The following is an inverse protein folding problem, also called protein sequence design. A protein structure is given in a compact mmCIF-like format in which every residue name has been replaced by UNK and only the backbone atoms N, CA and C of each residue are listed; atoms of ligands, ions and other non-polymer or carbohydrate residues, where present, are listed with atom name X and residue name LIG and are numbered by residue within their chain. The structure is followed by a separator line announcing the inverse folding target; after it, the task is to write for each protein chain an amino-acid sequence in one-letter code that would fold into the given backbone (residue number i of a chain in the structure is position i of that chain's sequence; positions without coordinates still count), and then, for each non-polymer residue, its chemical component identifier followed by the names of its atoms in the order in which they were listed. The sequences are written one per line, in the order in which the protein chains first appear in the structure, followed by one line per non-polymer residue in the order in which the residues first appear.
data_IF_955791007577
#
_entry.id   IF_955791007577
#
_cell.length_a   1.000
_cell.length_b   1.000
_cell.length_c   1.000
_cell.angle_alpha   90.00
_cell.angle_beta   90.00
_cell.angle_gamma   90.00
#
_symmetry.space_group_name_H-M   'P 1'
#
loop_
_entity.id
_entity.type
_entity.pdbx_description
1 polymer ?
#
# COMPACT_ATOMS: atom_id res chain seq x y z
N UNK A 1 33.43 -4.41 4.04
CA UNK A 1 32.70 -5.78 3.67
C UNK A 1 31.56 -5.28 4.48
N UNK A 2 30.19 -5.54 4.19
CA UNK A 2 29.10 -5.28 4.70
C UNK A 2 29.17 -5.68 6.29
N UNK A 3 28.57 -5.36 7.31
CA UNK A 3 28.11 -5.63 8.28
C UNK A 3 27.20 -6.87 8.56
N UNK A 4 27.68 -8.53 9.57
CA UNK A 4 26.32 -9.38 9.26
C UNK A 4 24.90 -8.52 9.96
N UNK A 5 24.58 -7.51 10.65
CA UNK A 5 23.49 -6.78 11.09
C UNK A 5 22.82 -6.36 9.86
N UNK A 6 23.82 -5.81 8.91
CA UNK A 6 23.13 -4.93 7.79
C UNK A 6 22.51 -6.30 6.32
N UNK A 7 23.32 -7.54 6.57
CA UNK A 7 23.51 -8.44 5.82
C UNK A 7 22.11 -8.68 6.11
N UNK A 8 21.79 -9.19 7.08
CA UNK A 8 20.67 -9.60 8.00
C UNK A 8 19.38 -9.13 7.79
N UNK A 9 19.56 -7.51 7.57
CA UNK A 9 18.09 -6.65 7.76
C UNK A 9 18.02 -6.68 5.65
N UNK A 10 19.08 -6.94 4.95
CA UNK A 10 18.56 -6.67 3.88
C UNK A 10 17.84 -8.18 3.08
N UNK A 11 18.31 -9.40 3.68
CA UNK A 11 17.68 -10.47 3.42
C UNK A 11 16.04 -10.60 3.68
N UNK A 12 16.03 -9.85 4.90
CA UNK A 12 14.17 -9.40 5.48
C UNK A 12 13.86 -8.63 4.69
N UNK A 13 14.25 -7.31 4.50
CA UNK A 13 13.51 -6.47 3.73
C UNK A 13 13.20 -7.01 1.98
N UNK A 14 13.76 -8.22 1.75
CA UNK A 14 14.17 -8.83 0.34
C UNK A 14 14.70 -8.67 -0.58
N UNK A 15 15.63 -8.18 -0.39
CA UNK A 15 16.72 -7.98 -1.45
C UNK A 15 16.75 -9.19 -1.93
N UNK A 16 17.08 -9.45 -3.30
CA UNK A 16 17.29 -9.72 -4.16
C UNK A 16 18.53 -9.47 -5.44
N UNK A 17 19.29 -10.18 -5.80
CA UNK A 17 20.68 -9.61 -6.88
C UNK A 17 20.25 -10.57 -7.68
N UNK A 18 21.02 -11.00 -8.71
CA UNK A 18 21.43 -11.72 -9.91
C UNK A 18 22.96 -12.19 -9.75
N UNK A 19 22.95 -13.25 -9.48
CA UNK A 19 24.03 -14.26 -8.64
C UNK A 19 24.64 -14.82 -10.38
N UNK A 20 26.35 -14.78 -10.45
CA UNK A 20 26.88 -15.57 -11.10
C UNK A 20 26.32 -17.14 -11.65
N UNK A 21 25.76 -17.16 -12.55
CA UNK A 21 25.70 -18.51 -12.91
C UNK A 21 24.19 -18.99 -12.70
N UNK A 22 23.07 -17.99 -12.33
CA UNK A 22 22.14 -17.97 -11.47
C UNK A 22 21.18 -17.39 -12.67
N UNK A 23 20.31 -17.75 -13.63
CA UNK A 23 18.77 -16.96 -14.26
C UNK A 23 18.54 -15.88 -13.84
N UNK A 24 17.43 -16.37 -12.70
CA UNK A 24 16.82 -15.47 -12.10
C UNK A 24 17.23 -14.74 -10.99
N UNK A 25 16.63 -13.94 -9.90
CA UNK A 25 17.06 -12.96 -9.07
C UNK A 25 16.79 -14.16 -7.78
N UNK A 26 17.69 -14.11 -6.90
CA UNK A 26 17.99 -14.99 -6.16
C UNK A 26 18.13 -14.02 -4.73
N UNK A 27 17.69 -14.60 -3.57
CA UNK A 27 18.09 -13.92 -2.65
C UNK A 27 19.54 -13.90 -1.65
N UNK A 28 20.48 -14.32 -1.84
CA UNK A 28 21.43 -14.25 -1.47
C UNK A 28 21.63 -14.27 0.06
N UNK A 29 22.90 -15.34 0.37
CA UNK A 29 22.73 -15.84 1.44
C UNK A 29 23.85 -14.52 2.59
N UNK A 30 23.63 -14.64 3.97
CA UNK A 30 24.30 -13.42 4.53
C UNK A 30 25.60 -13.25 3.81
N UNK A 31 26.60 -14.72 3.95
CA UNK A 31 28.10 -14.57 3.71
C UNK A 31 28.42 -14.11 2.29
N UNK A 32 27.33 -14.26 1.33
CA UNK A 32 27.10 -13.62 0.04
C UNK A 32 27.33 -12.23 0.07
N UNK A 33 26.44 -11.76 1.08
CA UNK A 33 26.12 -9.97 0.87
C UNK A 33 28.03 -9.38 1.53
N UNK A 34 28.26 -9.59 2.57
CA UNK A 34 28.85 -9.56 3.15
C UNK A 34 30.34 -9.76 2.61
N UNK A 35 30.66 -10.30 1.57
CA UNK A 35 31.70 -11.06 0.46
C UNK A 35 31.44 -9.63 -0.80
N UNK A 36 30.54 -9.24 -1.04
CA UNK A 36 30.00 -8.56 -2.47
C UNK A 36 29.37 -7.29 -2.30
N UNK A 37 29.49 -6.76 -1.01
CA UNK A 37 28.65 -5.55 -0.56
C UNK A 37 29.84 -4.74 -0.03
N UNK A 38 30.06 -3.25 -0.14
CA UNK A 38 30.57 -2.73 1.20
C UNK A 38 29.53 -1.92 2.02
N UNK A 39 29.88 -1.60 3.20
CA UNK A 39 28.62 -0.99 4.43
C UNK A 39 28.07 0.19 4.10
N UNK A 40 28.71 1.02 3.14
CA UNK A 40 28.31 2.25 2.38
C UNK A 40 27.17 1.76 1.60
N UNK A 41 27.07 1.11 0.61
CA UNK A 41 26.25 0.36 -0.47
C UNK A 41 25.25 -0.64 0.45
N UNK A 42 25.76 -1.49 0.93
CA UNK A 42 24.93 -1.76 2.03
C UNK A 42 23.43 -0.80 2.96
N UNK A 43 23.98 -0.10 3.69
CA UNK A 43 23.28 0.72 4.41
C UNK A 43 22.00 1.68 3.61
N UNK A 44 22.36 2.20 1.95
CA UNK A 44 21.85 2.69 0.99
C UNK A 44 20.40 1.30 0.13
N UNK A 45 21.58 0.40 0.53
CA UNK A 45 20.07 -0.35 -0.28
C UNK A 45 19.28 -0.67 1.12
N UNK A 46 19.41 -0.72 2.39
CA UNK A 46 18.78 -0.78 3.44
C UNK A 46 17.81 0.64 3.49
N UNK A 47 18.03 1.31 3.27
CA UNK A 47 16.99 2.61 3.07
C UNK A 47 16.15 2.97 1.76
N UNK A 48 16.79 2.56 0.94
CA UNK A 48 15.59 2.62 -0.26
C UNK A 48 14.80 1.60 0.40
N UNK A 49 14.78 -0.02 0.30
CA UNK A 49 13.98 -0.81 0.21
C UNK A 49 13.14 -0.50 1.72
N UNK A 50 13.12 0.25 2.82
CA UNK A 50 12.91 0.28 3.60
C UNK A 50 11.73 1.22 3.70
N UNK A 51 12.17 2.58 2.20
CA UNK A 51 11.03 3.77 2.24
C UNK A 51 10.14 2.64 0.81
N UNK A 52 10.57 2.19 0.39
CA UNK A 52 9.88 1.41 -0.61
C UNK A 52 9.00 0.54 -0.20
N UNK A 53 9.20 -0.33 1.09
CA UNK A 53 8.47 -1.08 1.71
C UNK A 53 7.08 0.06 2.84
N UNK A 54 7.58 1.42 3.06
CA UNK A 54 6.68 2.28 3.72
C UNK A 54 5.60 2.65 2.85
N UNK A 55 6.22 2.81 1.84
CA UNK A 55 5.13 3.04 0.88
C UNK A 55 4.29 2.35 0.74
N UNK A 56 4.66 0.84 0.20
CA UNK A 56 3.78 0.02 -0.01
C UNK A 56 2.93 -0.51 1.37
N UNK A 57 3.45 -0.32 2.34
CA UNK A 57 2.71 -1.19 3.48
C UNK A 57 1.37 0.00 3.72
N UNK A 58 1.66 1.15 3.27
CA UNK A 58 0.17 1.97 4.00
C UNK A 58 0.84 2.64 4.98
N UNK A 59 1.80 2.96 5.20
CA UNK A 59 2.30 3.85 6.89
C UNK A 59 1.77 4.90 6.87
N UNK A 60 1.19 5.83 6.16
CA UNK A 60 0.99 6.97 5.55
C UNK A 60 -0.39 7.54 5.19
N UNK A 61 -1.13 6.28 4.58
CA UNK A 61 -2.43 6.27 4.00
C UNK A 61 -3.41 6.30 5.13
N UNK A 62 -3.89 7.36 5.83
CA UNK A 62 -5.06 7.85 6.15
C UNK A 62 -6.11 7.24 4.79
N UNK A 63 -7.00 6.07 4.70
CA UNK A 63 -7.63 5.70 4.67
C UNK A 63 -8.95 6.13 4.71
N UNK A 64 -10.11 7.17 5.16
CA UNK A 64 -10.77 7.66 5.84
C UNK A 64 -12.03 6.92 4.88
N UNK A 65 -12.52 5.97 4.94
CA UNK A 65 -13.46 5.90 4.08
C UNK A 65 -14.84 6.31 4.92
N UNK A 66 -14.92 7.46 4.71
CA UNK A 66 -16.17 7.92 4.46
C UNK A 66 -17.63 7.48 4.37
N UNK A 67 -18.75 6.83 4.96
CA UNK A 67 -19.95 6.31 5.36
C UNK A 67 -20.81 7.34 3.93
N UNK A 68 -21.00 6.83 2.86
CA UNK A 68 -22.62 7.27 2.49
C UNK A 68 -23.41 8.13 3.41
N UNK A 69 -23.10 9.65 2.58
CA UNK A 69 -23.72 10.84 3.49
C UNK A 69 -25.30 10.18 3.73
N UNK A 70 -25.74 10.15 4.93
CA UNK A 70 -27.39 9.47 4.90
C UNK A 70 -28.59 10.53 4.70
N UNK A 71 -28.93 10.56 3.40
CA UNK A 71 -29.72 11.95 3.40
C UNK A 71 -31.13 11.88 4.09
N UNK A 72 -31.45 12.57 4.82
CA UNK A 72 -32.71 12.45 5.31
C UNK A 72 -32.86 11.27 6.23
N UNK A 73 -31.88 10.86 6.64
CA UNK A 73 -32.25 9.38 7.93
C UNK A 73 -33.12 8.40 7.29
N UNK A 74 -33.29 8.65 6.23
CA UNK A 74 -34.44 7.45 5.57
C UNK A 74 -33.35 6.42 4.73
N UNK A 75 -34.41 5.25 5.31
CA UNK A 75 -33.48 3.99 3.95
C UNK A 75 -33.79 4.09 2.82
N UNK A 76 -33.27 3.66 2.31
CA UNK A 76 -33.23 3.11 0.30
C UNK A 76 -34.26 3.42 -0.02
N UNK A 77 -35.34 2.67 0.78
CA UNK A 77 -36.96 1.98 0.55
C UNK A 77 -37.33 3.52 0.58
N UNK A 78 -37.10 4.19 1.54
CA UNK A 78 -38.08 5.71 1.97
C UNK A 78 -37.84 6.43 1.33
N UNK A 79 -36.25 6.89 1.21
CA UNK A 79 -36.15 7.53 0.19
C UNK A 79 -36.53 7.83 -1.30
N UNK A 80 -36.94 6.18 -2.45
CA UNK A 80 -37.50 6.23 -3.15
C UNK A 80 -38.80 6.53 -2.83
N UNK A 81 -39.94 6.29 -1.98
CA UNK A 81 -40.84 6.58 -1.59
C UNK A 81 -41.09 8.13 -1.33
N UNK A 82 -39.65 9.64 -1.00
CA UNK A 82 -40.48 10.38 -0.90
C UNK A 82 -40.32 11.42 -2.06
N UNK A 83 -39.15 10.56 -3.00
CA UNK A 83 -38.63 10.97 -4.64
C UNK A 83 -40.59 10.89 -5.21
N UNK A 84 -40.67 9.64 -5.30
CA UNK A 84 -42.06 9.43 -5.99
C UNK A 84 -43.04 10.43 -5.31
N UNK A 85 -43.18 10.31 -4.11
CA UNK A 85 -44.15 11.60 -3.65
C UNK A 85 -44.14 13.42 -4.03
N UNK A 86 -42.47 13.56 -4.11
CA UNK A 86 -42.09 14.99 -4.95
C UNK A 86 -42.74 15.10 -5.86
N UNK A 87 -41.99 13.84 -6.88
CA UNK A 87 -42.27 14.29 -8.48
C UNK A 87 -44.00 13.96 -8.57
N UNK A 88 -44.76 13.31 -7.77
CA UNK A 88 -46.17 13.11 -8.04
C UNK A 88 -46.76 14.67 -7.57
N UNK A 89 -45.98 15.13 -6.67
CA UNK A 89 -46.50 16.60 -6.51
C UNK A 89 -46.53 17.82 -7.23
N UNK A 90 -45.13 17.41 -7.82
CA UNK A 90 -44.94 18.46 -8.62
C UNK A 90 -45.19 18.21 -9.97
N UNK A 91 -45.70 17.00 -10.66
CA UNK A 91 -46.15 16.76 -12.15
C UNK A 91 -48.19 16.99 -11.79
N UNK A 92 -48.14 17.20 -10.49
CA UNK A 92 -50.15 16.97 -10.28
C UNK A 92 -50.16 18.77 -9.62
N UNK A 93 -48.67 19.45 -9.38
CA UNK A 93 -48.95 20.56 -8.91
C UNK A 93 -50.36 21.80 -10.15
N UNK A 94 -51.11 22.56 -9.44
CA UNK A 94 -52.19 23.26 -9.86
C UNK A 94 -50.98 24.43 -10.42
N UNK A 95 -51.26 24.49 -11.49
CA UNK A 95 -50.11 25.88 -11.99
C UNK A 95 -50.81 27.09 -11.37
#
# INVERSE_FOLDING_TARGET
AATEKQAKTLRRLGFKTRQEGKKTLTRPSVAWIQQHLNYARAGLLIRVLDDERAESTGAQSWNIQLPARQFLSASDSETSQLVNLVLQQILNSPR
#
